data_IF_909477016844
#
_entry.id   IF_909477016844
#
_cell.length_a   1.000
_cell.length_b   1.000
_cell.length_c   1.000
_cell.angle_alpha   90.00
_cell.angle_beta   90.00
_cell.angle_gamma   90.00
#
_symmetry.space_group_name_H-M   'P 1'
#
loop_
_entity.id
_entity.type
_entity.pdbx_description
1 polymer ?
#
# COMPACT_ATOMS: atom_id res chain seq x y z
N UNK A 1 -9.46 -7.01 25.83
CA UNK A 1 -8.14 -7.55 25.55
C UNK A 1 -7.50 -5.91 24.91
N UNK A 2 -6.28 -5.29 25.26
CA UNK A 2 -5.56 -3.93 24.77
C UNK A 2 -4.23 -4.20 24.35
N UNK A 3 -3.92 -3.56 23.21
CA UNK A 3 -2.76 -2.92 22.94
C UNK A 3 -2.47 -1.23 23.37
N UNK A 4 -1.62 -0.90 24.10
CA UNK A 4 -1.73 -0.02 24.29
C UNK A 4 -0.51 0.98 23.42
N UNK A 5 -0.36 1.81 22.92
CA UNK A 5 0.85 2.84 21.94
C UNK A 5 1.23 3.74 22.88
N UNK A 6 2.56 3.19 23.06
CA UNK A 6 3.44 4.12 24.03
C UNK A 6 4.41 5.20 22.94
N UNK A 7 4.33 4.67 21.67
CA UNK A 7 4.73 5.67 21.22
C UNK A 7 4.09 5.30 18.80
N UNK A 8 3.57 6.42 18.63
CA UNK A 8 2.90 6.07 17.27
C UNK A 8 4.22 5.38 16.29
N UNK A 9 5.24 5.53 16.33
CA UNK A 9 6.38 5.86 14.47
C UNK A 9 5.89 7.02 13.95
N UNK A 10 6.56 6.91 12.99
CA UNK A 10 6.13 8.44 11.91
C UNK A 10 4.55 8.34 11.72
N UNK A 11 4.19 6.87 10.94
CA UNK A 11 2.98 6.77 10.63
C UNK A 11 2.36 5.46 10.51
N UNK A 12 1.68 5.15 11.63
CA UNK A 12 1.11 4.10 11.71
C UNK A 12 -0.25 4.79 11.95
N UNK A 13 -1.61 3.62 10.88
CA UNK A 13 -2.95 3.08 11.46
C UNK A 13 -3.38 1.74 11.16
N UNK A 14 -4.73 1.88 11.43
CA UNK A 14 -5.53 0.87 11.70
C UNK A 14 -6.06 0.04 9.75
N UNK A 15 -5.66 -0.86 9.21
CA UNK A 15 -5.96 -0.98 8.20
C UNK A 15 -6.57 -2.47 7.47
N UNK A 16 -7.38 -2.40 6.79
CA UNK A 16 -7.93 -3.93 7.03
C UNK A 16 -7.86 -4.33 5.26
N UNK A 17 -8.36 -4.71 4.56
CA UNK A 17 -8.27 -5.24 2.96
C UNK A 17 -8.61 -3.84 2.61
N UNK A 18 -9.92 -3.17 2.84
CA UNK A 18 -10.08 -1.99 2.55
C UNK A 18 -11.86 -2.09 2.16
N UNK A 19 -12.88 -0.82 2.14
CA UNK A 19 -14.23 -0.57 1.60
C UNK A 19 -14.43 -0.20 0.16
N UNK A 20 -14.29 -1.36 -0.91
CA UNK A 20 -14.49 -0.99 -1.92
C UNK A 20 -16.19 -1.19 -2.27
N UNK A 21 -16.50 -0.22 -3.29
CA UNK A 21 -18.33 -0.18 -3.66
C UNK A 21 -18.71 1.59 -3.48
N UNK A 22 -17.87 2.67 -2.69
CA UNK A 22 -18.07 3.16 -2.49
C UNK A 22 -17.11 4.57 -3.29
N UNK A 23 -16.64 4.43 -4.28
CA UNK A 23 -15.83 4.89 -5.18
C UNK A 23 -16.14 6.48 -5.83
N UNK A 24 -17.71 5.82 -6.49
CA UNK A 24 -18.49 6.68 -7.50
C UNK A 24 -19.13 7.76 -6.46
N UNK A 25 -19.22 7.76 -5.05
CA UNK A 25 -18.95 8.87 -4.08
C UNK A 25 -17.83 9.73 -3.70
N UNK A 26 -16.72 9.21 -4.11
CA UNK A 26 -15.74 10.30 -3.66
C UNK A 26 -14.68 9.34 -2.58
N UNK A 27 -15.23 8.17 -1.92
CA UNK A 27 -14.75 7.26 -1.15
C UNK A 27 -13.61 6.50 -1.01
N UNK A 28 -12.28 6.37 -1.21
CA UNK A 28 -11.18 5.38 -1.52
C UNK A 28 -11.72 4.17 -1.05
N UNK A 29 -11.35 3.01 -1.71
CA UNK A 29 -10.80 1.76 -1.12
C UNK A 29 -10.06 1.54 -0.13
N UNK A 30 -8.96 1.87 0.38
CA UNK A 30 -8.14 2.22 1.24
C UNK A 30 -7.73 0.91 1.17
N UNK A 31 -7.35 0.68 2.57
CA UNK A 31 -6.78 -0.75 2.92
C UNK A 31 -5.56 -0.64 2.99
N UNK A 32 -4.58 -1.77 3.58
CA UNK A 32 -3.36 -1.88 3.29
C UNK A 32 -2.79 -1.88 2.16
N UNK A 33 -1.81 -0.86 1.96
CA UNK A 33 -1.14 -0.47 0.59
C UNK A 33 -0.82 -1.49 -0.09
N UNK A 34 0.20 -2.78 0.74
CA UNK A 34 0.54 -4.37 0.05
C UNK A 34 -0.38 -5.22 0.92
N UNK A 35 -1.43 -5.22 -0.05
CA UNK A 35 -2.13 -6.58 0.50
C UNK A 35 -1.93 -7.84 0.52
N UNK A 36 -1.25 -8.00 -0.04
CA UNK A 36 -0.07 -9.51 -0.16
C UNK A 36 0.56 -9.90 1.15
N UNK A 37 1.09 -8.61 1.86
CA UNK A 37 1.78 -8.75 3.49
C UNK A 37 0.87 -8.38 4.15
N UNK A 38 0.20 -7.88 4.10
CA UNK A 38 -1.49 -7.37 5.41
C UNK A 38 -1.99 -8.81 5.32
N UNK A 39 -2.83 -9.72 4.14
CA UNK A 39 -2.75 -11.27 4.07
C UNK A 39 -2.34 -12.27 4.78
N UNK A 40 -1.07 -12.25 4.64
CA UNK A 40 -0.05 -12.77 5.66
C UNK A 40 0.55 -12.77 7.04
N UNK A 41 0.57 -11.23 7.21
CA UNK A 41 0.86 -11.18 8.63
C UNK A 41 -0.32 -11.68 9.22
N UNK A 42 -1.43 -11.80 8.77
CA UNK A 42 -3.04 -12.63 9.54
C UNK A 42 -3.33 -13.57 9.47
N UNK A 43 -2.34 -14.78 8.63
CA UNK A 43 -2.06 -15.70 8.29
C UNK A 43 -1.25 -16.15 9.66
N UNK A 44 -0.52 -16.03 9.29
CA UNK A 44 0.64 -16.02 10.61
C UNK A 44 0.75 -16.09 12.04
N UNK A 45 -0.50 -15.03 12.61
CA UNK A 45 -1.34 -15.06 13.95
C UNK A 45 -2.44 -15.85 13.93
N UNK A 46 -3.21 -16.69 12.86
CA UNK A 46 -3.93 -17.20 12.75
C UNK A 46 -5.71 -16.70 12.46
N UNK A 47 -5.31 -15.46 12.31
CA UNK A 47 -6.57 -14.58 11.76
C UNK A 47 -7.30 -14.97 10.67
N UNK A 48 -8.71 -14.53 10.08
CA UNK A 48 -8.83 -14.47 9.14
C UNK A 48 -7.88 -13.50 8.21
N UNK A 49 -7.67 -13.85 6.83
CA UNK A 49 -6.94 -12.78 5.95
C UNK A 49 -7.08 -11.24 5.99
N UNK A 50 -8.87 -10.85 6.01
CA UNK A 50 -9.01 -9.65 5.95
C UNK A 50 -9.54 -9.11 6.94
N UNK A 51 -8.73 -9.37 8.15
CA UNK A 51 -8.81 -8.55 9.91
C UNK A 51 -7.65 -7.79 9.94
N UNK A 52 -7.95 -6.63 10.55
CA UNK A 52 -7.15 -5.26 10.95
C UNK A 52 -6.15 -5.81 11.46
N UNK A 53 -5.23 -5.25 10.70
CA UNK A 53 -3.78 -4.81 11.11
C UNK A 53 -3.68 -3.31 11.32
N UNK A 54 -2.28 -3.23 11.89
CA UNK A 54 -1.54 -1.96 11.83
C UNK A 54 -0.62 -1.87 10.79
N UNK A 55 -0.84 -0.95 9.36
CA UNK A 55 -0.04 -0.45 8.55
C UNK A 55 1.69 0.26 9.65
N UNK A 56 2.34 0.41 9.31
CA UNK A 56 3.51 1.64 9.91
C UNK A 56 4.45 2.01 8.87
N UNK A 57 4.40 2.85 8.48
CA UNK A 57 5.77 3.83 7.64
C UNK A 57 6.81 4.31 7.99
N UNK A 58 7.85 3.40 7.60
CA UNK A 58 9.19 3.90 7.54
C UNK A 58 9.87 3.27 9.06
N UNK A 59 9.08 3.82 10.08
CA UNK A 59 9.24 3.53 11.76
C UNK A 59 7.74 3.30 12.52
N UNK A 60 8.14 1.90 13.01
CA UNK A 60 6.99 1.53 13.63
C UNK A 60 6.69 1.74 15.24
N UNK A 61 5.97 1.78 15.56
CA UNK A 61 5.45 2.21 16.64
C UNK A 61 5.90 1.10 18.31
N UNK A 62 6.04 1.97 19.24
CA UNK A 62 6.62 1.11 20.20
C UNK A 62 5.27 0.57 20.83
N UNK A 63 4.67 -0.60 21.51
CA UNK A 63 3.50 -0.87 22.11
C UNK A 63 3.19 -1.71 23.22
N UNK A 64 2.39 -1.98 23.81
CA UNK A 64 2.60 -2.59 25.54
C UNK A 64 1.32 -3.31 25.76
N UNK A 65 1.82 -4.67 25.63
CA UNK A 65 0.57 -5.98 25.43
C UNK A 65 0.02 -6.11 27.10
N UNK A 66 -1.25 -6.08 26.77
CA UNK A 66 -2.29 -5.92 28.72
C UNK A 66 -2.73 -7.41 28.62
N UNK A 67 -2.22 -8.22 27.53
CA UNK A 67 -2.40 -9.54 28.27
C UNK A 67 -1.73 -10.40 27.01
N UNK A 68 -1.56 -11.97 27.12
CA UNK A 68 -0.90 -12.53 26.14
C UNK A 68 -1.57 -13.04 25.05
N UNK A 69 -0.76 -12.73 23.24
CA UNK A 69 -1.10 -12.50 22.51
C UNK A 69 -0.19 -13.52 21.62
N UNK A 70 -0.48 -13.83 19.66
CA UNK A 70 0.61 -14.02 19.00
C UNK A 70 0.71 -12.95 17.98
N UNK A 71 1.95 -12.24 17.62
CA UNK A 71 2.23 -11.48 16.81
C UNK A 71 2.60 -11.74 15.82
N UNK A 72 2.78 -11.30 13.99
CA UNK A 72 3.67 -11.33 13.24
C UNK A 72 3.87 -9.51 12.63
N UNK A 73 4.64 -9.78 11.90
CA UNK A 73 5.47 -8.68 11.05
C UNK A 73 6.05 -8.98 10.04
N UNK A 74 5.50 -8.32 8.50
CA UNK A 74 5.52 -8.77 6.91
C UNK A 74 5.40 -7.49 6.31
N UNK A 75 5.93 -7.25 4.98
CA UNK A 75 5.86 -6.05 4.29
C UNK A 75 7.34 -5.63 4.35
N UNK A 76 7.70 -4.64 4.91
CA UNK A 76 9.11 -3.71 4.59
C UNK A 76 9.94 -5.11 5.75
N UNK A 77 10.63 -4.26 5.67
CA UNK A 77 12.39 -5.36 6.28
C UNK A 77 12.67 -4.24 7.75
N UNK A 78 11.41 -4.52 8.23
CA UNK A 78 11.86 -3.42 9.74
C UNK A 78 11.46 -4.16 11.11
N UNK A 79 12.60 -4.81 11.24
CA UNK A 79 12.76 -5.94 12.00
C UNK A 79 11.80 -5.42 13.59
N UNK A 80 11.08 -6.43 14.58
CA UNK A 80 10.59 -6.15 15.24
C UNK A 80 11.34 -7.02 16.77
N UNK A 81 11.35 -6.37 17.58
CA UNK A 81 11.79 -5.96 18.90
C UNK A 81 11.61 -6.40 20.33
N UNK A 82 11.08 -7.48 20.96
CA UNK A 82 10.83 -7.88 22.18
C UNK A 82 11.49 -7.64 23.25
N UNK A 83 10.92 -6.47 23.89
CA UNK A 83 11.74 -6.29 25.58
C UNK A 83 13.34 -6.09 25.19
N UNK A 84 13.49 -5.50 23.94
CA UNK A 84 15.21 -5.17 23.30
C UNK A 84 15.56 -6.31 22.32
N UNK A 85 14.77 -7.28 22.78
CA UNK A 85 15.22 -8.98 21.86
C UNK A 85 14.96 -8.66 20.24
N UNK A 86 15.82 -8.99 19.06
CA UNK A 86 15.44 -9.07 18.13
C UNK A 86 14.15 -9.82 17.50
N UNK A 87 13.18 -10.16 16.59
CA UNK A 87 12.25 -11.40 16.41
C UNK A 87 12.40 -10.93 15.12
N UNK A 88 12.38 -12.28 14.37
CA UNK A 88 12.19 -12.42 12.82
C UNK A 88 11.32 -11.47 12.44
N UNK A 89 11.24 -10.89 10.94
CA UNK A 89 10.10 -10.63 9.90
C UNK A 89 9.88 -12.01 10.00
N UNK A 90 8.15 -11.95 9.18
CA UNK A 90 7.50 -12.86 8.34
C UNK A 90 7.41 -14.31 9.34
N UNK A 91 7.84 -14.18 10.16
CA UNK A 91 7.74 -15.36 11.40
C UNK A 91 6.33 -14.64 12.28
N UNK A 92 5.42 -16.03 12.90
CA UNK A 92 4.74 -15.39 14.32
C UNK A 92 5.86 -15.91 15.80
N UNK A 93 5.11 -15.26 16.71
CA UNK A 93 6.03 -14.84 17.92
C UNK A 93 5.06 -14.94 19.40
N UNK A 94 5.14 -15.38 19.97
CA UNK A 94 4.31 -15.08 21.57
C UNK A 94 4.89 -13.93 22.06
N UNK A 95 3.70 -13.24 22.57
CA UNK A 95 4.03 -11.50 23.76
C UNK A 95 3.12 -12.38 24.83
N UNK A 96 2.99 -11.72 25.84
CA UNK A 96 2.84 -12.12 27.42
C UNK A 96 2.20 -10.33 27.50
N UNK A 97 1.49 -10.61 28.82
CA UNK A 97 1.17 -9.59 29.64
C UNK A 97 2.27 -8.57 29.89
N UNK A 98 2.40 -7.33 29.66
CA UNK A 98 3.54 -6.61 30.15
C UNK A 98 4.51 -6.50 29.17
N UNK A 99 4.80 -7.26 27.91
CA UNK A 99 5.61 -6.83 27.30
C UNK A 99 5.57 -5.77 26.14
N UNK A 100 6.74 -5.51 25.92
CA UNK A 100 7.13 -4.04 25.36
C UNK A 100 7.50 -4.52 23.70
N UNK A 101 6.77 -4.38 22.35
CA UNK A 101 6.84 -4.56 20.76
C UNK A 101 7.67 -3.09 20.75
N UNK A 102 8.82 -3.20 20.19
CA UNK A 102 9.28 -2.08 19.42
C UNK A 102 10.04 -2.33 18.41
N UNK A 103 10.70 -1.62 17.38
CA UNK A 103 11.42 -1.79 15.95
C UNK A 103 12.66 -1.41 15.84
N UNK A 104 13.39 -1.90 15.20
CA UNK A 104 14.90 -1.47 14.79
C UNK A 104 14.79 -0.52 13.46
N UNK A 105 15.78 -0.48 12.72
CA UNK A 105 16.00 0.42 11.71
C UNK A 105 15.42 -0.25 10.71
N UNK A 106 14.56 0.44 9.49
CA UNK A 106 13.77 -0.62 8.34
C UNK A 106 15.61 -0.73 7.78
N UNK A 107 15.35 -1.71 7.00
CA UNK A 107 16.68 -2.06 6.35
C UNK A 107 16.16 -2.08 4.30
N UNK A 108 14.82 -2.70 4.20
CA UNK A 108 14.21 -2.69 2.87
C UNK A 108 12.56 -2.42 2.78
N UNK A 109 12.13 -2.09 2.02
CA UNK A 109 10.86 -1.66 1.43
C UNK A 109 10.16 -0.49 1.93
N UNK A 110 9.30 0.12 2.62
CA UNK A 110 8.81 1.41 3.07
C UNK A 110 7.60 0.98 4.27
N UNK A 111 6.73 -0.37 3.86
CA UNK A 111 5.83 -0.09 5.05
C UNK A 111 5.71 -1.65 5.46
N UNK A 112 5.35 -2.18 6.93
CA UNK A 112 5.39 -2.62 7.71
C UNK A 112 4.17 -3.04 7.98
N UNK A 113 3.37 -4.50 8.41
CA UNK A 113 2.10 -4.77 8.62
C UNK A 113 2.42 -5.94 9.83
N UNK A 114 1.76 -5.37 10.97
CA UNK A 114 1.80 -5.58 12.13
C UNK A 114 0.07 -6.46 12.38
N UNK A 115 0.20 -7.56 12.24
CA UNK A 115 -0.87 -8.61 12.91
C UNK A 115 -0.72 -9.09 14.10
N UNK A 116 -2.23 -9.11 15.37
CA UNK A 116 -2.03 -9.59 16.43
C UNK A 116 -3.26 -10.73 16.59
N UNK A 117 -3.26 -11.67 17.01
CA UNK A 117 -4.24 -12.69 17.08
C UNK A 117 -5.35 -12.30 17.62
N UNK A 118 -6.66 -12.14 16.75
CA UNK A 118 -7.86 -12.01 17.09
C UNK A 118 -8.04 -10.72 16.60
N UNK A 119 -7.43 -10.10 15.85
CA UNK A 119 -6.91 -8.87 15.20
C UNK A 119 -7.45 -7.50 15.69
N UNK A 120 -7.10 -6.12 14.97
CA UNK A 120 -7.28 -5.19 15.51
C UNK A 120 -9.04 -4.48 16.08
N UNK A 121 -9.96 -4.73 16.85
CA UNK A 121 -11.38 -4.81 16.92
C UNK A 121 -11.60 -3.19 16.99
N UNK A 122 -11.65 -2.26 16.03
CA UNK A 122 -11.99 -0.99 15.72
C UNK A 122 -13.33 -1.05 15.15
N UNK A 123 -14.15 0.14 14.99
CA UNK A 123 -15.79 -0.10 14.90
C UNK A 123 -15.76 -0.41 13.32
N UNK A 124 -16.28 -1.22 12.35
CA UNK A 124 -16.50 -1.52 11.34
C UNK A 124 -17.35 0.04 10.19
N UNK A 125 -16.86 0.65 10.04
CA UNK A 125 -17.05 1.80 8.62
C UNK A 125 -17.22 1.68 7.33
N UNK A 126 -18.31 1.52 7.04
CA UNK A 126 -18.87 1.20 5.37
C UNK A 126 -18.29 0.05 5.31
N UNK A 127 -18.28 -1.20 5.79
CA UNK A 127 -17.99 -2.37 5.51
C UNK A 127 -16.38 -2.66 5.92
N UNK A 128 -15.68 -1.80 6.15
CA UNK A 128 -13.98 -1.81 6.69
C UNK A 128 -13.55 -1.32 7.92
N UNK A 129 -12.52 -1.60 8.33
CA UNK A 129 -11.62 -1.41 9.76
C UNK A 129 -10.82 -0.20 9.29
N UNK A 130 -9.97 -0.14 8.11
CA UNK A 130 -9.61 0.82 7.26
C UNK A 130 -9.27 2.23 7.64
N UNK A 131 -8.43 2.54 8.33
CA UNK A 131 -8.19 4.13 8.17
C UNK A 131 -8.57 4.90 6.75
N UNK A 132 -9.05 5.85 6.76
CA UNK A 132 -8.88 6.76 5.63
C UNK A 132 -8.57 8.27 6.41
N UNK A 133 -7.63 8.50 6.42
CA UNK A 133 -6.97 9.61 7.08
C UNK A 133 -7.65 11.01 6.33
N UNK A 134 -7.52 11.63 5.39
CA UNK A 134 -7.79 12.21 4.88
C UNK A 134 -9.46 13.14 5.32
N UNK A 135 -10.38 11.78 4.70
CA UNK A 135 -11.63 11.81 5.30
C UNK A 135 -12.12 11.70 6.76
N UNK A 136 -11.07 11.72 7.82
CA UNK A 136 -10.96 11.09 9.20
C UNK A 136 -12.40 10.20 9.25
N UNK A 137 -12.04 8.96 8.65
CA UNK A 137 -13.07 7.97 9.03
C UNK A 137 -12.60 6.58 8.78
N UNK A 138 -12.88 5.67 9.68
CA UNK A 138 -12.68 4.09 10.18
C UNK A 138 -11.06 3.87 10.96
N UNK A 139 -11.08 3.02 10.87
CA UNK A 139 -10.12 2.46 11.72
C UNK A 139 -10.09 3.16 13.62
N UNK A 140 -8.73 3.54 14.16
CA UNK A 140 -8.23 4.41 15.08
C UNK A 140 -8.79 5.93 15.44
N UNK A 141 -11.01 5.96 15.38
CA UNK A 141 -10.91 7.68 15.23
C UNK A 141 -10.21 8.29 14.17
N UNK A 142 -10.35 7.38 13.07
CA UNK A 142 -10.07 8.39 11.48
C UNK A 142 -8.91 9.16 11.14
N UNK A 143 -7.79 8.39 12.12
CA UNK A 143 -6.58 9.17 12.38
C UNK A 143 -5.47 8.20 12.44
N UNK A 144 -3.90 8.65 11.61
CA UNK A 144 -3.36 7.73 12.61
C UNK A 144 -2.90 7.56 14.27
N UNK A 145 -2.08 6.50 14.65
CA UNK A 145 -2.25 6.50 16.12
C UNK A 145 -1.51 7.88 16.72
N UNK A 146 -1.67 7.70 18.30
CA UNK A 146 -1.33 8.78 19.57
C UNK A 146 -0.54 7.91 20.10
N UNK A 147 0.71 8.31 21.30
CA UNK A 147 0.94 8.13 22.38
C UNK A 147 -0.41 7.90 23.33
N UNK A 148 -0.61 6.82 23.69
CA UNK A 148 -1.48 6.32 25.01
C UNK A 148 -2.74 6.20 24.62
N UNK A 149 -2.83 6.25 23.21
CA UNK A 149 -4.04 5.53 22.50
C UNK A 149 -3.67 3.90 22.87
N UNK A 150 -5.42 3.27 22.79
CA UNK A 150 -5.36 1.96 23.66
C UNK A 150 -6.33 1.03 22.41
N UNK A 151 -5.64 0.15 21.30
CA UNK A 151 -6.85 -0.67 20.55
C UNK A 151 -7.03 -1.83 21.28
N UNK A 152 -8.28 -1.86 20.90
CA UNK A 152 -8.96 -3.19 21.44
C UNK A 152 -8.70 -4.34 20.57
N UNK A 153 -8.58 -5.53 21.01
CA UNK A 153 -8.11 -6.77 20.08
C UNK A 153 -9.61 -7.11 20.59
N UNK A 154 -10.07 -8.88 19.27
CA UNK A 154 -10.67 -9.75 19.14
C UNK A 154 -10.25 -10.66 19.54
N UNK A 155 -10.56 -12.15 20.04
CA UNK A 155 -10.66 -13.35 19.93
C UNK A 155 -10.27 -14.06 19.61
N UNK A 156 -8.81 -14.33 19.47
CA UNK A 156 -8.10 -15.08 18.56
C UNK A 156 -7.06 -16.34 19.29
N UNK A 157 -6.79 -17.25 18.75
CA UNK A 157 -6.46 -18.57 19.49
C UNK A 157 -4.98 -19.26 18.32
N UNK A 158 -4.21 -17.70 17.74
CA UNK A 158 -3.30 -17.99 16.77
C UNK A 158 -2.21 -19.29 17.76
N UNK A 159 -0.98 -19.44 17.33
CA UNK A 159 0.30 -20.19 17.73
C UNK A 159 1.22 -19.87 17.12
N UNK A 160 1.92 -19.37 17.52
CA UNK A 160 3.49 -19.02 17.64
C UNK A 160 4.27 -20.05 16.55
N UNK A 161 5.65 -19.70 16.10
CA UNK A 161 6.56 -20.80 15.07
C UNK A 161 6.14 -20.85 13.64
N UNK A 162 5.10 -20.38 13.24
CA UNK A 162 4.39 -20.47 11.82
C UNK A 162 5.41 -19.33 10.86
N UNK A 163 5.90 -19.47 9.61
CA UNK A 163 6.71 -18.54 8.85
C UNK A 163 6.46 -18.85 7.59
N UNK A 164 7.00 -17.64 6.81
CA UNK A 164 7.21 -17.88 5.36
C UNK A 164 8.25 -18.15 4.86
N UNK A 165 8.68 -18.16 4.14
CA UNK A 165 9.57 -18.72 3.25
C UNK A 165 9.89 -17.77 2.41
N UNK A 166 11.17 -17.15 2.44
CA UNK A 166 11.61 -16.08 1.26
C UNK A 166 11.10 -16.08 -0.24
N UNK A 167 11.30 -17.28 -0.62
CA UNK A 167 11.05 -18.28 -2.39
C UNK A 167 9.50 -17.48 -2.41
N UNK A 168 8.72 -17.75 -1.36
CA UNK A 168 7.03 -17.35 -1.47
C UNK A 168 6.47 -15.75 -1.10
N UNK A 169 8.14 -15.33 -0.45
CA UNK A 169 7.70 -13.66 -1.06
C UNK A 169 7.70 -13.13 -2.14
N UNK A 170 7.00 -11.88 -2.23
CA UNK A 170 7.49 -10.96 -3.45
C UNK A 170 8.77 -10.34 -2.86
N UNK A 171 9.53 -10.78 -4.41
CA UNK A 171 10.77 -9.94 -4.08
C UNK A 171 10.52 -8.57 -4.68
N UNK A 172 11.21 -7.31 -4.68
CA UNK A 172 11.93 -5.99 -5.36
C UNK A 172 12.64 -6.51 -6.47
N UNK A 173 12.37 -5.67 -7.71
CA UNK A 173 13.26 -5.25 -8.59
C UNK A 173 14.06 -3.82 -8.71
N UNK A 174 15.08 -3.67 -8.94
CA UNK A 174 15.62 -2.55 -8.41
C UNK A 174 16.71 -2.50 -10.15
N UNK A 175 16.03 -1.43 -11.32
CA UNK A 175 14.92 -0.13 -10.69
C UNK A 175 13.34 -1.17 -10.82
N UNK A 176 12.81 -0.51 -10.19
CA UNK A 176 11.09 -1.44 -9.89
C UNK A 176 10.82 -1.17 -11.42
N UNK A 177 9.89 -2.10 -11.63
CA UNK A 177 9.13 -2.41 -12.67
C UNK A 177 7.64 -2.59 -12.64
N UNK A 178 7.40 -1.37 -12.93
CA UNK A 178 5.45 -0.89 -13.21
C UNK A 178 5.16 -0.72 -13.97
N UNK A 179 4.32 -2.11 -14.40
CA UNK A 179 3.97 -2.31 -15.96
C UNK A 179 2.49 -1.55 -15.59
N UNK A 180 1.97 -1.03 -16.72
CA UNK A 180 1.19 0.18 -17.32
C UNK A 180 0.47 -0.35 -18.56
N UNK A 181 -1.11 -0.01 -19.02
CA UNK A 181 -1.76 -0.17 -19.78
C UNK A 181 -2.04 0.63 -20.11
N UNK A 182 -1.31 1.21 -21.85
CA UNK A 182 -2.10 2.51 -22.02
C UNK A 182 -3.26 3.12 -21.87
N UNK A 183 -3.36 4.77 -21.67
CA UNK A 183 -4.96 5.07 -21.63
C UNK A 183 -5.33 5.59 -22.58
N UNK A 184 -6.88 5.78 -22.16
CA UNK A 184 -7.52 6.78 -23.07
C UNK A 184 -6.94 8.05 -23.74
N UNK A 185 -6.19 8.41 -22.67
CA UNK A 185 -5.78 9.62 -23.27
C UNK A 185 -4.26 9.64 -23.83
N UNK A 186 -3.62 8.66 -24.16
CA UNK A 186 -2.17 8.44 -24.83
C UNK A 186 -2.41 9.27 -25.79
N UNK A 187 -2.77 9.38 -27.00
CA UNK A 187 -3.16 10.09 -28.10
C UNK A 187 -3.02 11.78 -27.94
N UNK A 188 -3.11 12.03 -26.56
CA UNK A 188 -2.34 13.67 -26.46
C UNK A 188 -1.06 13.77 -26.03
N UNK A 189 -0.65 13.17 -26.05
CA UNK A 189 1.09 12.90 -26.20
C UNK A 189 1.40 12.94 -27.56
N UNK A 190 2.80 13.48 -27.59
CA UNK A 190 3.60 12.73 -28.77
C UNK A 190 4.28 11.52 -28.78
N UNK A 191 4.41 10.84 -29.72
CA UNK A 191 4.85 9.22 -30.01
C UNK A 191 6.49 9.38 -29.58
N UNK A 192 7.13 10.29 -29.78
CA UNK A 192 8.43 10.41 -28.90
C UNK A 192 8.16 10.45 -27.38
N UNK A 193 6.97 11.64 -26.83
CA UNK A 193 7.52 11.81 -25.78
C UNK A 193 6.63 10.30 -24.59
N UNK A 194 5.99 9.24 -25.67
CA UNK A 194 5.36 8.02 -25.17
C UNK A 194 6.51 6.89 -24.90
N UNK A 195 7.21 7.32 -26.07
CA UNK A 195 8.33 6.39 -26.25
C UNK A 195 9.33 6.32 -25.13
N UNK A 196 9.34 7.98 -24.97
CA UNK A 196 10.90 8.39 -24.42
C UNK A 196 10.18 7.84 -22.49
N UNK A 197 9.16 7.97 -22.15
CA UNK A 197 8.47 8.24 -21.09
C UNK A 197 8.77 6.20 -20.48
N UNK A 198 8.74 5.72 -21.46
CA UNK A 198 8.49 3.94 -21.06
C UNK A 198 10.19 3.72 -20.91
N UNK A 199 11.02 3.98 -21.60
CA UNK A 199 12.47 4.00 -21.86
C UNK A 199 13.29 4.73 -20.42
N UNK A 200 12.96 5.84 -20.16
CA UNK A 200 13.42 6.40 -19.19
C UNK A 200 13.28 5.70 -17.55
N UNK A 201 14.31 6.15 -16.78
CA UNK A 201 14.32 5.59 -15.32
C UNK A 201 13.71 6.82 -14.75
N UNK A 202 12.59 6.57 -13.56
CA UNK A 202 11.96 7.66 -13.06
C UNK A 202 12.64 7.62 -11.26
N UNK A 203 12.50 8.66 -10.50
CA UNK A 203 12.47 8.04 -9.25
C UNK A 203 11.43 8.69 -8.38
N UNK A 204 10.86 7.71 -7.27
CA UNK A 204 10.51 8.09 -6.07
C UNK A 204 10.43 9.68 -5.78
N UNK A 205 9.59 10.35 -5.83
CA UNK A 205 9.75 11.56 -5.28
C UNK A 205 9.39 11.55 -3.44
N UNK A 206 10.09 12.60 -2.65
CA UNK A 206 9.56 12.53 -0.91
C UNK A 206 8.60 13.03 -0.74
N UNK A 207 7.38 13.24 -1.64
CA UNK A 207 6.12 13.55 -1.20
C UNK A 207 4.87 12.43 -1.73
N UNK A 208 5.77 11.26 -1.61
CA UNK A 208 5.15 9.85 -1.80
C UNK A 208 3.95 9.75 -0.60
N UNK A 209 2.44 9.37 -0.81
CA UNK A 209 2.13 8.90 0.35
C UNK A 209 0.84 7.72 -0.21
N UNK A 210 -0.15 7.64 0.65
CA UNK A 210 -1.26 6.93 0.41
C UNK A 210 -2.06 7.34 -0.76
N UNK A 211 -2.43 8.25 -1.01
CA UNK A 211 -2.87 8.93 -2.29
C UNK A 211 -2.85 8.97 -3.21
N UNK A 212 -1.09 9.05 -3.03
CA UNK A 212 -0.53 8.49 -4.41
C UNK A 212 1.22 8.60 -4.55
N UNK A 213 1.53 8.18 -5.07
CA UNK A 213 3.24 8.54 -5.38
C UNK A 213 3.47 9.10 -6.89
N UNK A 214 4.37 10.39 -6.37
CA UNK A 214 5.02 11.11 -6.95
C UNK A 214 6.38 10.66 -7.83
N UNK A 215 6.53 10.55 -8.93
CA UNK A 215 7.95 10.25 -9.74
C UNK A 215 8.27 11.68 -10.63
N UNK A 216 9.92 12.10 -10.64
CA UNK A 216 10.69 12.89 -11.23
C UNK A 216 11.94 12.48 -11.28
N UNK A 217 12.29 13.18 -12.64
CA UNK A 217 14.06 12.53 -12.93
C UNK A 217 13.60 12.49 -14.35
N UNK A 218 12.56 12.45 -15.30
CA UNK A 218 12.06 12.17 -16.27
C UNK A 218 12.38 13.88 -17.33
N UNK A 219 12.33 13.39 -18.73
CA UNK A 219 11.59 14.61 -19.38
C UNK A 219 10.30 14.89 -19.54
N UNK A 220 10.52 16.04 -19.37
CA UNK A 220 8.76 17.03 -19.37
C UNK A 220 8.19 16.16 -20.69
N UNK A 221 6.97 15.76 -20.90
CA UNK A 221 6.15 15.03 -21.64
C UNK A 221 6.00 16.25 -22.86
N UNK A 222 5.46 15.90 -24.10
CA UNK A 222 5.27 16.60 -25.22
C UNK A 222 4.07 16.58 -25.58
N UNK A 223 3.21 17.52 -25.55
CA UNK A 223 1.68 17.23 -25.97
C UNK A 223 1.38 17.57 -27.16
N UNK A 224 0.46 17.17 -27.59
CA UNK A 224 -0.45 16.80 -29.16
C UNK A 224 -1.18 18.59 -29.29
N UNK A 225 -0.53 19.58 -29.72
CA UNK A 225 -1.82 20.80 -29.91
C UNK A 225 -2.75 20.36 -29.87
N UNK A 226 -3.79 21.58 -29.21
CA UNK A 226 -5.73 21.54 -29.69
C UNK A 226 -5.75 22.58 -28.73
N UNK A 227 -7.08 22.97 -29.27
CA UNK A 227 -7.43 23.79 -28.32
C UNK A 227 -8.63 22.57 -27.35
N UNK A 228 -8.52 23.56 -26.21
CA UNK A 228 -9.18 22.70 -25.24
C UNK A 228 -10.61 22.69 -24.61
N UNK A 229 -11.46 21.69 -24.16
CA UNK A 229 -12.63 21.16 -24.46
C UNK A 229 -13.25 22.36 -23.28
N UNK A 230 -13.98 23.11 -23.42
CA UNK A 230 -14.91 23.92 -22.62
C UNK A 230 -14.84 23.05 -21.34
N UNK A 231 -14.68 24.16 -20.16
CA UNK A 231 -14.84 23.25 -18.88
C UNK A 231 -13.51 22.37 -18.95
N UNK A 232 -12.29 22.21 -19.03
CA UNK A 232 -10.84 22.25 -18.71
C UNK A 232 -10.08 23.07 -18.38
N UNK A 233 -8.88 23.02 -17.95
CA UNK A 233 -8.34 24.02 -17.63
C UNK A 233 -7.19 24.64 -18.47
N UNK A 234 -6.41 25.50 -18.70
CA UNK A 234 -5.36 26.10 -19.82
C UNK A 234 -4.39 24.56 -19.80
N UNK A 235 -4.20 24.40 -19.20
CA UNK A 235 -3.09 23.55 -19.23
C UNK A 235 -3.02 22.32 -19.89
N UNK A 236 -2.09 21.85 -21.03
CA UNK A 236 -2.31 20.99 -22.17
C UNK A 236 -2.77 19.24 -21.28
N UNK A 237 -2.30 18.98 -20.07
CA UNK A 237 -3.24 18.04 -19.14
C UNK A 237 -4.03 18.11 -18.73
N UNK A 238 -4.64 19.29 -18.88
CA UNK A 238 -6.23 19.18 -18.37
C UNK A 238 -6.90 18.51 -19.16
N UNK A 239 -8.20 18.16 -18.71
CA UNK A 239 -9.55 17.45 -19.14
C UNK A 239 -10.49 17.75 -18.66
N UNK A 240 -11.93 18.12 -19.11
CA UNK A 240 -12.97 17.91 -18.52
C UNK A 240 -13.08 16.33 -17.23
N UNK A 241 -13.69 17.27 -16.08
CA UNK A 241 -13.15 16.09 -14.96
C UNK A 241 -13.96 14.74 -15.54
N UNK A 242 -12.79 13.62 -14.97
CA UNK A 242 -13.03 12.34 -15.21
C UNK A 242 -12.95 11.82 -13.92
N UNK A 243 -13.04 10.22 -13.52
CA UNK A 243 -13.74 9.33 -12.98
C UNK A 243 -11.71 8.61 -13.06
N UNK A 244 -11.15 8.94 -12.21
CA UNK A 244 -9.84 8.24 -12.19
C UNK A 244 -10.00 6.71 -11.48
N UNK A 245 -9.63 5.60 -12.44
CA UNK A 245 -9.25 3.85 -11.71
C UNK A 245 -7.75 4.29 -10.44
N UNK A 246 -8.22 3.43 -9.74
CA UNK A 246 -7.16 2.96 -8.93
C UNK A 246 -5.79 2.60 -10.14
N UNK A 247 -4.64 2.86 -9.39
CA UNK A 247 -3.33 3.15 -10.28
C UNK A 247 -3.13 3.92 -11.44
N UNK A 248 -4.67 4.56 -11.73
CA UNK A 248 -4.16 5.79 -12.94
C UNK A 248 -2.68 6.50 -12.55
N UNK A 249 -1.81 6.88 -13.98
CA UNK A 249 -0.94 7.57 -13.82
C UNK A 249 -1.20 8.77 -14.35
N UNK A 250 -1.08 9.90 -13.24
CA UNK A 250 -1.68 11.08 -14.35
C UNK A 250 -0.37 12.26 -14.55
N UNK A 251 -0.08 13.11 -14.84
CA UNK A 251 1.02 13.49 -15.32
C UNK A 251 0.71 14.93 -15.62
N UNK A 252 0.54 15.92 -14.29
CA UNK A 252 0.14 17.30 -14.29
C UNK A 252 1.32 18.06 -14.99
N UNK A 253 0.79 19.19 -15.85
CA UNK A 253 2.07 19.55 -16.90
C UNK A 253 2.91 19.01 -18.09
N UNK A 254 3.10 18.02 -17.62
CA UNK A 254 4.15 16.45 -18.38
C UNK A 254 5.00 16.38 -17.27
N UNK A 255 5.39 16.64 -16.36
CA UNK A 255 6.65 16.82 -15.37
C UNK A 255 6.85 15.63 -14.48
N UNK A 256 5.46 15.42 -13.93
CA UNK A 256 6.15 14.52 -12.48
C UNK A 256 4.72 13.33 -12.65
N UNK A 257 5.13 12.14 -13.14
CA UNK A 257 4.08 11.06 -12.91
C UNK A 257 3.65 10.95 -11.62
N UNK A 258 2.20 10.67 -11.22
CA UNK A 258 1.73 10.47 -10.03
C UNK A 258 0.92 9.15 -10.31
N UNK A 259 0.80 8.32 -9.54
CA UNK A 259 0.59 7.06 -9.57
C UNK A 259 -0.47 6.94 -8.33
N UNK A 260 -1.73 7.35 -8.99
CA UNK A 260 -2.57 7.46 -7.62
C UNK A 260 -2.83 5.28 -6.69
N UNK A 261 -3.15 5.42 -5.49
CA UNK A 261 -3.13 4.60 -4.67
C UNK A 261 -4.14 4.22 -3.92
N UNK A 262 -4.35 3.93 -2.75
CA UNK A 262 -5.17 3.24 -1.90
C UNK A 262 -6.14 4.42 -1.30
N UNK A 263 -5.47 5.42 -1.46
CA UNK A 263 -6.28 6.40 -0.64
C UNK A 263 -6.78 7.73 -1.90
N UNK A 264 -6.76 7.07 -2.95
CA UNK A 264 -6.87 7.96 -4.25
C UNK A 264 -7.86 8.72 -4.82
N UNK A 265 -8.27 9.87 -4.86
CA UNK A 265 -9.12 10.78 -5.63
C UNK A 265 -9.94 10.19 -6.56
N UNK A 266 -11.42 10.02 -6.45
CA UNK A 266 -12.19 9.42 -7.49
C UNK A 266 -11.86 9.73 -8.52
N UNK A 267 -11.58 11.04 -8.89
CA UNK A 267 -11.81 12.11 -10.14
C UNK A 267 -11.17 13.17 -9.89
N UNK A 268 -10.99 14.04 -10.81
CA UNK A 268 -10.65 15.17 -11.19
C UNK A 268 -9.71 15.49 -13.17
N UNK A 269 -9.38 16.95 -13.08
CA UNK A 269 -9.17 17.36 -14.62
C UNK A 269 -7.89 17.19 -14.70
N UNK A 270 -6.92 16.15 -14.48
CA UNK A 270 -5.94 15.91 -15.26
C UNK A 270 -6.11 14.74 -15.93
N UNK A 271 -5.41 14.57 -16.79
CA UNK A 271 -5.48 13.27 -18.38
C UNK A 271 -4.33 12.13 -17.50
N UNK A 272 -5.11 11.27 -17.90
CA UNK A 272 -4.52 9.92 -17.49
C UNK A 272 -3.62 9.01 -18.59
N UNK A 273 -2.72 8.87 -18.34
CA UNK A 273 -1.55 8.35 -19.29
C UNK A 273 -1.80 6.96 -19.82
N UNK A 274 -2.29 6.13 -18.46
CA UNK A 274 -2.01 4.67 -18.12
C UNK A 274 -2.61 4.32 -16.97
N UNK A 275 -2.64 3.29 -16.81
CA UNK A 275 -2.99 2.83 -15.40
C UNK A 275 -1.90 1.52 -15.00
N UNK A 276 -1.32 1.78 -14.01
CA UNK A 276 -0.21 0.71 -13.26
C UNK A 276 -1.76 -0.90 -13.29
N UNK A 277 -0.70 -1.97 -13.64
CA UNK A 277 -1.51 -3.22 -13.24
C UNK A 277 -2.17 -3.33 -11.87
N UNK A 278 -2.95 -3.45 -11.60
CA UNK A 278 -3.25 -4.57 -10.23
C UNK A 278 -2.15 -5.06 -9.33
N UNK A 279 -1.62 -5.63 -10.44
CA UNK A 279 -0.46 -7.15 -9.58
C UNK A 279 0.62 -6.67 -9.57
N UNK A 280 1.04 -5.24 -9.63
CA UNK A 280 2.23 -4.06 -9.75
C UNK A 280 1.96 -3.54 -8.19
N UNK A 281 0.69 -3.19 -8.58
CA UNK A 281 0.45 -1.91 -7.16
C UNK A 281 0.91 -2.23 -5.46
N UNK A 282 0.75 -3.41 -4.56
CA UNK A 282 1.66 -3.40 -3.73
C UNK A 282 3.01 -3.61 -3.43
N UNK A 283 3.85 -3.44 -5.00
CA UNK A 283 5.06 -3.22 -5.21
C UNK A 283 5.20 -1.72 -4.76
N UNK A 284 4.39 -1.01 -5.48
CA UNK A 284 4.45 0.33 -5.24
C UNK A 284 4.63 0.93 -3.56
N UNK A 285 3.91 0.03 -2.91
CA UNK A 285 3.77 0.12 -1.50
C UNK A 285 5.50 0.24 -0.63
N UNK A 286 6.02 -0.34 -1.32
CA UNK A 286 7.03 -0.61 -0.73
C UNK A 286 8.39 0.16 -1.47
N UNK A 287 8.21 0.93 -2.27
CA UNK A 287 9.03 2.28 -2.61
C UNK A 287 9.23 3.30 -2.04
N UNK A 288 10.24 3.37 -1.37
CA UNK A 288 10.89 4.58 -1.02
C UNK A 288 11.41 5.50 -1.63
N UNK A 289 11.67 7.01 -1.19
CA UNK A 289 12.15 8.36 -1.92
C UNK A 289 13.13 8.01 -2.24
N UNK A 290 13.61 8.73 -3.23
CA UNK A 290 14.57 8.07 -4.63
C UNK A 290 15.20 6.88 -5.00
N UNK A 291 13.89 5.90 -5.00
CA UNK A 291 14.34 4.53 -5.48
C UNK A 291 13.85 4.42 -7.29
N UNK A 292 14.57 3.97 -8.12
CA UNK A 292 14.56 4.16 -9.34
C UNK A 292 13.01 3.03 -10.22
N UNK A 293 12.56 3.95 -10.86
CA UNK A 293 11.45 2.83 -11.42
C UNK A 293 11.50 3.01 -12.43
N UNK A 294 10.66 2.38 -13.38
CA UNK A 294 10.64 2.50 -14.64
C UNK A 294 9.20 1.79 -15.03
N UNK A 295 8.18 2.67 -15.77
CA UNK A 295 7.61 2.19 -16.00
C UNK A 295 7.37 1.19 -17.64
N UNK A 296 6.68 0.32 -17.49
CA UNK A 296 6.64 -0.84 -18.83
C UNK A 296 5.09 -1.59 -19.07
N UNK A 297 5.31 -0.66 -20.71
CA UNK A 297 4.05 -1.09 -21.27
C UNK A 297 3.75 -2.38 -21.56
N UNK A 298 2.35 -2.52 -21.20
CA UNK A 298 1.98 -3.85 -21.38
C UNK A 298 0.40 -3.64 -21.92
N UNK A 299 0.28 -5.39 -22.36
CA UNK A 299 -1.21 -4.97 -23.15
C UNK A 299 -2.14 -5.45 -21.96
N UNK A 300 -3.44 -5.68 -22.43
CA UNK A 300 -4.53 -6.41 -21.65
C UNK A 300 -4.13 -7.78 -21.30
N UNK A 301 -4.44 -8.71 -22.20
CA UNK A 301 -3.57 -10.09 -22.28
C UNK A 301 -2.75 -9.52 -20.44
N UNK A 302 -1.54 -9.23 -20.89
CA UNK A 302 -0.18 -9.83 -20.03
C UNK A 302 -0.83 -9.12 -18.56
N UNK A 303 -1.70 -7.87 -18.96
CA UNK A 303 -2.24 -7.41 -17.53
C UNK A 303 -3.01 -9.07 -16.55
N UNK A 304 -3.77 -9.22 -17.32
CA UNK A 304 -4.73 -10.87 -16.53
C UNK A 304 -4.00 -11.73 -16.60
N UNK A 305 -2.91 -12.16 -17.29
CA UNK A 305 -1.82 -12.95 -16.74
C UNK A 305 -1.14 -12.90 -15.56
N UNK A 306 -0.94 -11.82 -15.58
CA UNK A 306 -0.11 -10.94 -14.39
C UNK A 306 -0.99 -10.97 -13.12
N UNK A 307 -2.45 -10.82 -13.34
CA UNK A 307 -3.58 -11.13 -12.14
C UNK A 307 -3.67 -12.34 -12.05
N UNK A 308 -3.10 -13.40 -12.63
CA UNK A 308 -3.22 -14.61 -12.59
C UNK A 308 -2.23 -15.20 -11.25
N UNK A 309 -1.00 -14.60 -12.23
CA UNK A 309 0.32 -15.13 -11.69
C UNK A 309 0.13 -14.61 -10.01
N UNK A 310 0.03 -13.60 -9.74
CA UNK A 310 -0.50 -12.90 -8.45
C UNK A 310 -1.39 -13.80 -7.38
N UNK A 311 -2.35 -13.91 -8.04
CA UNK A 311 -3.24 -14.99 -7.34
C UNK A 311 -2.80 -16.30 -6.98
N UNK A 312 -1.79 -17.25 -8.22
CA UNK A 312 -1.48 -18.63 -7.86
C UNK A 312 -0.48 -18.07 -6.73
N UNK A 313 0.34 -16.84 -6.95
CA UNK A 313 1.62 -16.71 -5.72
C UNK A 313 1.16 -16.41 -4.29
N UNK A 314 -0.49 -16.02 -4.05
CA UNK A 314 -1.12 -15.81 -2.96
C UNK A 314 -0.98 -17.18 -2.33
N UNK A 315 -1.94 -17.83 -3.07
CA UNK A 315 -2.24 -19.55 -3.11
C UNK A 315 -1.27 -20.03 -2.62
N UNK A 316 0.22 -20.09 -3.09
CA UNK A 316 1.14 -20.79 -2.98
C UNK A 316 1.93 -20.83 -1.42
N UNK A 317 1.40 -19.12 -0.83
CA UNK A 317 1.72 -19.03 0.59
C UNK A 317 0.50 -19.55 1.49
N UNK A 318 -0.70 -19.19 1.16
CA UNK A 318 -1.64 -19.48 1.42
C UNK A 318 -1.46 -20.92 2.38
N UNK A 319 -1.49 -21.90 1.02
CA UNK A 319 -0.99 -23.07 1.20
C UNK A 319 0.05 -23.71 1.73
N UNK A 320 1.27 -23.00 2.14
CA UNK A 320 2.35 -23.22 3.11
C UNK A 320 2.23 -22.81 4.07
N UNK A 321 1.30 -21.91 4.45
CA UNK A 321 0.66 -22.08 6.21
C UNK A 321 -0.05 -22.42 6.82
N UNK A 322 -1.04 -23.12 6.22
CA UNK A 322 -2.04 -24.07 6.06
C UNK A 322 -1.47 -25.37 6.35
N UNK A 323 -0.22 -25.71 5.91
CA UNK A 323 -0.02 -27.10 6.40
C UNK A 323 0.85 -27.11 7.71
#
# INVERSE_FOLDING_TARGET
MAVKVISPGLSTSVQDLGRPGHYHVGIPEGGGMDRFATRIANLLVGNNPGAAVLEATFMGPELEFTQSAVVAVTGGELPPKLNGEERPTWESFPVKAGDRLSFGFLKGGARAYLAVSGGIDVPVVLGSRSTYILGALGGHQGRTLKAGDELPLGEGSGKAGLSLPANLRRAGNSPAELRMLPGMYWHRITEAAGNRFFEETWKVAPEADRIGYRFRGGTPLEFVEREQPFGAGSDPSNIVDACYPYGSVQVPSGTEPIVLHRDAVSGGGYMMLGVVISADMDLIAQLQPHTPARFVPVTLEDALAARTEQRAALARAEGHLAG
#
